data_IF_956358990811
#
_entry.id   IF_956358990811
#
_cell.length_a   1.000
_cell.length_b   1.000
_cell.length_c   1.000
_cell.angle_alpha   90.00
_cell.angle_beta   90.00
_cell.angle_gamma   90.00
#
_symmetry.space_group_name_H-M   'P 1'
#
loop_
_entity.id
_entity.type
_entity.pdbx_description
1 polymer ?
#
# COMPACT_ATOMS: atom_id res chain seq x y z
N UNK A 1 4.80 38.62 -7.09
CA UNK A 1 4.46 38.10 -8.41
C UNK A 1 5.91 37.64 -8.98
N UNK A 2 6.35 36.36 -8.80
CA UNK A 2 7.59 35.71 -8.56
C UNK A 2 8.23 36.23 -10.20
N UNK A 3 9.31 36.53 -10.45
CA UNK A 3 9.84 36.71 -11.64
C UNK A 3 9.44 35.72 -12.89
N UNK A 4 8.98 34.47 -12.67
CA UNK A 4 9.02 33.12 -13.34
C UNK A 4 7.30 33.91 -13.93
N UNK A 5 6.09 33.96 -12.81
CA UNK A 5 5.24 34.43 -13.22
C UNK A 5 5.38 35.66 -14.26
N UNK A 6 5.97 36.57 -14.16
CA UNK A 6 6.50 38.04 -14.72
C UNK A 6 6.64 37.35 -16.72
N UNK A 7 7.78 36.39 -16.46
CA UNK A 7 8.33 35.95 -17.71
C UNK A 7 7.04 35.47 -18.60
N UNK A 8 6.43 34.51 -17.49
CA UNK A 8 5.06 33.91 -18.30
C UNK A 8 3.53 34.33 -18.54
N UNK A 9 3.39 35.65 -18.19
CA UNK A 9 2.72 37.14 -18.84
C UNK A 9 3.46 37.72 -20.39
N UNK A 10 4.70 37.73 -20.23
CA UNK A 10 4.74 38.63 -21.39
C UNK A 10 5.11 37.30 -22.65
N UNK A 11 5.52 36.33 -22.14
CA UNK A 11 5.32 35.16 -23.27
C UNK A 11 3.82 34.84 -23.72
N UNK A 12 2.52 34.88 -22.68
CA UNK A 12 1.65 35.07 -23.72
C UNK A 12 1.06 36.42 -24.30
N UNK A 13 1.52 37.44 -23.78
CA UNK A 13 0.69 38.61 -24.58
C UNK A 13 1.70 38.51 -25.93
N UNK A 14 3.03 37.82 -25.88
CA UNK A 14 3.11 38.12 -27.38
C UNK A 14 2.67 36.69 -28.24
N UNK A 15 2.67 36.07 -27.45
CA UNK A 15 1.99 34.60 -28.23
C UNK A 15 0.42 34.44 -28.24
N UNK A 16 -0.54 35.62 -27.98
CA UNK A 16 -1.86 35.95 -28.38
C UNK A 16 -2.39 36.04 -29.26
N UNK A 17 -1.88 37.11 -30.38
CA UNK A 17 -1.88 37.01 -31.80
C UNK A 17 -1.56 35.27 -32.80
N UNK A 18 -0.93 34.67 -31.95
CA UNK A 18 -0.61 33.18 -32.95
C UNK A 18 -1.12 32.12 -32.73
N UNK A 19 -2.40 31.73 -32.67
CA UNK A 19 -3.44 30.58 -31.97
C UNK A 19 -2.02 29.25 -32.08
N UNK A 20 -1.93 28.63 -33.22
CA UNK A 20 -0.90 27.11 -32.99
C UNK A 20 0.10 27.69 -31.63
N UNK A 21 0.60 28.32 -31.54
CA UNK A 21 1.91 28.65 -31.13
C UNK A 21 0.93 28.24 -29.05
N UNK A 22 -0.22 29.50 -29.18
CA UNK A 22 -1.10 29.63 -27.86
C UNK A 22 -1.42 28.29 -26.97
N UNK A 23 -2.07 27.38 -28.41
CA UNK A 23 -2.47 26.01 -27.85
C UNK A 23 -1.33 25.51 -26.99
N UNK A 24 -0.04 25.36 -27.74
CA UNK A 24 1.42 24.70 -27.12
C UNK A 24 1.44 25.25 -25.99
N UNK A 25 1.47 26.50 -25.81
CA UNK A 25 1.66 26.91 -24.55
C UNK A 25 0.82 27.16 -23.50
N UNK A 26 -0.26 26.78 -23.49
CA UNK A 26 -1.15 26.77 -22.73
C UNK A 26 -0.98 25.33 -22.40
N UNK A 27 -1.50 24.42 -23.10
CA UNK A 27 -1.18 23.04 -23.15
C UNK A 27 0.30 22.65 -22.08
N UNK A 28 1.38 23.31 -22.23
CA UNK A 28 2.30 23.57 -21.29
C UNK A 28 2.46 23.92 -19.89
N UNK A 29 1.40 25.36 -19.54
CA UNK A 29 1.30 25.92 -18.73
C UNK A 29 0.40 24.82 -17.91
N UNK A 30 -0.70 24.56 -18.30
CA UNK A 30 -1.60 23.05 -17.73
C UNK A 30 -1.01 22.45 -17.07
N UNK A 31 0.01 21.48 -17.96
CA UNK A 31 0.81 20.50 -16.97
C UNK A 31 1.66 20.98 -16.43
N UNK A 32 2.87 21.98 -16.39
CA UNK A 32 3.68 22.30 -15.63
C UNK A 32 2.42 23.00 -14.15
N UNK A 33 0.97 23.18 -14.22
CA UNK A 33 0.75 23.36 -13.15
C UNK A 33 -0.37 22.20 -12.24
N UNK A 34 -0.05 21.01 -12.90
CA UNK A 34 -1.03 20.16 -12.70
C UNK A 34 0.21 18.71 -12.30
N UNK A 35 0.79 18.72 -12.66
CA UNK A 35 2.35 18.35 -12.40
C UNK A 35 2.60 18.32 -10.55
N UNK A 36 3.10 19.78 -9.72
CA UNK A 36 3.40 19.32 -8.49
C UNK A 36 2.08 19.29 -7.92
N UNK A 37 0.96 18.88 -8.14
CA UNK A 37 -0.22 18.73 -7.76
C UNK A 37 -0.66 17.45 -7.37
N UNK A 38 0.00 16.64 -7.50
CA UNK A 38 0.19 14.76 -7.90
C UNK A 38 -0.11 14.01 -8.94
N UNK A 39 -1.26 14.98 -9.54
CA UNK A 39 -2.41 13.95 -10.09
C UNK A 39 -1.46 13.52 -11.67
N UNK A 40 -0.23 13.82 -11.61
CA UNK A 40 0.54 13.47 -12.78
C UNK A 40 1.94 12.63 -12.38
N UNK A 41 2.04 12.38 -11.76
CA UNK A 41 3.63 11.84 -10.98
C UNK A 41 4.04 10.69 -11.37
N UNK A 42 2.97 9.71 -11.53
CA UNK A 42 3.42 8.16 -12.22
C UNK A 42 3.64 8.47 -13.75
N UNK A 43 2.67 9.35 -14.31
CA UNK A 43 2.52 9.22 -15.82
C UNK A 43 3.16 10.29 -16.32
N UNK A 44 4.61 10.86 -15.22
CA UNK A 44 4.96 12.61 -15.80
C UNK A 44 5.88 12.46 -17.22
N UNK A 45 7.13 11.58 -16.71
CA UNK A 45 7.35 11.78 -17.68
C UNK A 45 7.13 11.16 -19.10
N UNK A 46 6.16 10.02 -19.33
CA UNK A 46 5.74 10.04 -20.75
C UNK A 46 4.60 10.82 -21.33
N UNK A 47 3.80 11.63 -20.16
CA UNK A 47 3.35 12.95 -20.71
C UNK A 47 4.04 13.79 -20.72
N UNK A 48 4.98 14.25 -20.50
CA UNK A 48 5.88 14.96 -20.82
C UNK A 48 6.62 14.83 -21.65
N UNK A 49 7.48 13.66 -22.12
CA UNK A 49 7.96 13.54 -23.64
C UNK A 49 7.34 13.59 -24.72
N UNK A 50 5.60 13.27 -24.36
CA UNK A 50 4.91 13.04 -25.82
C UNK A 50 4.71 14.51 -26.08
N UNK A 51 4.58 15.20 -24.86
CA UNK A 51 3.73 17.04 -25.00
C UNK A 51 5.56 17.80 -25.86
N UNK A 52 6.57 17.69 -25.15
CA UNK A 52 7.39 17.80 -25.88
C UNK A 52 7.98 17.17 -27.16
N UNK A 53 7.85 16.05 -27.63
CA UNK A 53 7.65 15.63 -28.96
C UNK A 53 6.75 16.10 -29.90
N UNK A 54 5.53 16.47 -29.49
CA UNK A 54 4.97 16.57 -30.06
C UNK A 54 4.80 18.32 -30.53
N UNK A 55 5.12 18.88 -29.86
CA UNK A 55 6.02 20.62 -29.37
C UNK A 55 6.99 20.49 -30.33
N UNK A 56 8.21 19.89 -30.43
CA UNK A 56 8.97 19.79 -31.29
C UNK A 56 8.66 19.62 -32.52
N UNK A 57 8.18 18.27 -33.22
CA UNK A 57 6.76 18.55 -34.10
C UNK A 57 6.11 19.21 -34.81
N UNK A 58 5.83 20.41 -33.90
CA UNK A 58 4.78 20.98 -34.42
C UNK A 58 5.70 22.56 -35.03
N UNK A 59 6.40 22.40 -34.32
CA UNK A 59 7.75 23.62 -34.44
C UNK A 59 8.10 24.20 -35.33
N UNK A 60 8.18 22.24 -36.45
CA UNK A 60 8.24 22.50 -37.93
C UNK A 60 7.60 22.49 -38.68
N UNK A 61 6.07 22.50 -38.37
CA UNK A 61 4.87 22.84 -39.46
C UNK A 61 4.39 23.94 -39.26
N UNK A 62 4.16 24.96 -38.18
CA UNK A 62 3.17 25.59 -38.07
C UNK A 62 3.77 27.02 -38.09
N UNK A 63 4.51 27.64 -37.80
CA UNK A 63 5.42 28.86 -37.53
C UNK A 63 5.84 29.82 -39.16
N UNK A 64 5.70 30.53 -39.55
CA UNK A 64 6.34 31.40 -40.81
C UNK A 64 7.82 32.09 -40.06
N UNK A 65 7.52 32.55 -38.26
CA UNK A 65 8.60 33.34 -37.65
C UNK A 65 9.48 32.20 -37.02
N UNK A 66 10.66 32.56 -37.56
CA UNK A 66 12.19 32.00 -36.97
C UNK A 66 11.85 31.66 -35.53
N UNK A 67 11.42 32.98 -34.54
CA UNK A 67 11.28 32.81 -33.11
C UNK A 67 10.54 31.98 -32.56
N UNK A 68 9.32 32.13 -33.23
CA UNK A 68 8.41 30.90 -32.72
C UNK A 68 8.93 29.85 -32.66
N UNK A 69 9.35 29.11 -33.47
CA UNK A 69 10.36 27.70 -33.88
C UNK A 69 11.01 27.80 -32.61
N UNK A 70 12.16 28.69 -32.65
CA UNK A 70 12.72 28.86 -31.28
C UNK A 70 12.50 28.40 -29.77
N UNK A 71 11.68 29.25 -29.69
CA UNK A 71 10.38 29.25 -28.60
C UNK A 71 9.75 27.99 -28.10
N UNK A 72 9.02 27.58 -29.13
CA UNK A 72 8.51 26.14 -28.90
C UNK A 72 9.63 24.95 -28.63
N UNK A 73 10.73 24.78 -29.42
CA UNK A 73 11.41 23.83 -29.26
C UNK A 73 12.43 23.76 -28.05
N UNK A 74 12.76 25.31 -27.52
CA UNK A 74 12.91 25.68 -25.98
C UNK A 74 12.27 25.14 -25.03
N UNK A 75 11.18 25.14 -25.29
CA UNK A 75 10.09 25.06 -23.83
C UNK A 75 10.18 23.38 -23.69
N UNK A 76 9.86 22.52 -24.85
CA UNK A 76 9.82 21.36 -25.25
C UNK A 76 10.79 20.74 -24.85
N UNK A 77 11.75 20.95 -24.66
CA UNK A 77 13.45 20.43 -24.72
C UNK A 77 13.89 21.01 -23.16
N UNK A 78 13.27 21.78 -22.84
CA UNK A 78 13.37 22.16 -20.94
C UNK A 78 12.43 21.07 -20.34
N UNK A 79 10.90 20.81 -20.64
CA UNK A 79 9.95 19.64 -20.42
C UNK A 79 10.96 18.59 -20.00
N UNK A 80 11.16 18.45 -21.17
CA UNK A 80 11.61 16.53 -21.30
C UNK A 80 12.99 16.60 -20.33
N UNK A 81 14.13 17.75 -20.32
CA UNK A 81 15.29 17.41 -19.32
C UNK A 81 14.45 17.53 -17.97
N UNK A 82 14.11 18.42 -17.71
CA UNK A 82 13.02 18.46 -15.99
C UNK A 82 12.62 17.10 -15.86
N UNK A 83 11.83 16.52 -16.90
CA UNK A 83 11.22 15.55 -16.21
C UNK A 83 12.15 14.07 -16.53
N UNK A 84 12.68 14.13 -17.11
CA UNK A 84 13.85 13.10 -17.17
C UNK A 84 14.68 13.42 -16.03
N UNK A 85 15.51 14.61 -15.63
CA UNK A 85 16.00 14.74 -14.83
C UNK A 85 15.46 14.55 -13.26
N UNK A 86 14.21 14.63 -12.92
CA UNK A 86 13.59 14.66 -11.70
C UNK A 86 13.37 12.98 -11.61
N UNK A 87 13.31 12.01 -12.67
CA UNK A 87 13.29 10.95 -12.36
C UNK A 87 14.00 9.88 -12.53
N UNK A 88 15.63 10.46 -13.28
CA UNK A 88 17.03 10.26 -12.68
C UNK A 88 17.12 10.43 -11.49
N UNK A 89 17.31 11.62 -10.90
CA UNK A 89 16.93 11.95 -9.77
C UNK A 89 16.40 11.14 -8.80
N UNK A 90 15.04 10.75 -8.73
CA UNK A 90 14.75 9.94 -7.56
C UNK A 90 14.74 8.43 -7.56
N UNK A 91 15.13 7.71 -9.25
CA UNK A 91 15.81 6.53 -9.44
C UNK A 91 17.27 6.24 -9.16
N UNK A 92 17.91 7.73 -9.10
CA UNK A 92 19.12 7.72 -8.48
C UNK A 92 19.30 7.65 -7.19
N UNK A 93 18.37 8.63 -6.73
CA UNK A 93 18.03 8.46 -5.06
C UNK A 93 17.35 6.62 -3.86
N UNK A 94 16.62 6.77 -5.01
CA UNK A 94 16.18 5.29 -4.72
C UNK A 94 17.02 4.35 -4.46
N UNK A 95 17.64 3.82 -5.67
CA UNK A 95 18.75 3.24 -6.09
C UNK A 95 20.00 3.17 -4.91
N UNK A 96 20.23 4.60 -4.87
CA UNK A 96 21.60 4.48 -4.07
C UNK A 96 21.09 4.44 -2.42
N UNK A 97 19.75 5.17 -2.08
CA UNK A 97 19.38 4.63 -0.50
C UNK A 97 19.41 3.21 -0.99
N UNK A 98 19.16 2.58 -1.80
CA UNK A 98 18.96 0.93 -1.57
C UNK A 98 20.25 0.25 -1.84
N UNK A 99 21.33 0.75 -2.65
CA UNK A 99 22.63 0.25 -2.51
C UNK A 99 23.52 0.51 -0.83
N UNK A 100 23.10 1.75 -0.53
CA UNK A 100 23.45 1.82 0.66
C UNK A 100 23.06 1.05 2.47
N UNK A 101 21.30 1.23 1.69
CA UNK A 101 21.08 0.08 2.81
C UNK A 101 21.41 -1.49 2.65
N UNK A 102 21.40 -2.04 1.26
CA UNK A 102 21.93 -3.03 1.37
C UNK A 102 23.39 -3.06 1.76
N UNK A 103 24.54 -2.63 1.80
CA UNK A 103 25.52 -2.71 2.69
C UNK A 103 25.42 -2.64 3.73
N UNK A 104 24.47 -1.73 4.51
CA UNK A 104 24.24 -1.42 5.94
C UNK A 104 23.12 -3.01 6.30
N UNK A 105 22.68 -3.04 5.21
CA UNK A 105 22.16 -4.99 6.05
C UNK A 105 22.98 -5.42 5.77
N UNK A 106 23.77 -5.71 4.87
CA UNK A 106 25.06 -7.16 4.98
C UNK A 106 26.25 -6.81 5.74
N UNK A 107 26.29 -5.32 6.06
CA UNK A 107 27.02 -4.70 7.60
C UNK A 107 26.40 -5.56 8.73
N UNK A 108 25.23 -5.54 8.80
CA UNK A 108 24.63 -6.10 9.60
C UNK A 108 24.18 -7.39 10.05
N UNK A 109 24.11 -8.02 8.87
CA UNK A 109 23.69 -9.53 8.93
C UNK A 109 24.89 -10.32 9.67
N UNK A 110 25.85 -10.14 10.04
CA UNK A 110 27.20 -10.64 10.62
C UNK A 110 26.91 -11.16 12.14
N UNK A 111 26.40 -10.06 12.54
CA UNK A 111 25.99 -10.26 14.08
C UNK A 111 24.51 -10.58 14.65
N UNK A 112 24.09 -11.79 14.30
CA UNK A 112 22.87 -12.12 14.70
C UNK A 112 22.20 -11.26 15.66
N UNK A 113 22.45 -10.58 16.86
CA UNK A 113 21.98 -9.84 17.44
C UNK A 113 21.47 -8.26 16.99
N UNK A 114 22.27 -8.03 15.74
CA UNK A 114 22.32 -6.74 14.79
C UNK A 114 21.13 -6.94 13.82
N UNK A 115 21.22 -8.43 13.30
CA UNK A 115 19.86 -8.44 12.66
C UNK A 115 18.90 -8.37 12.94
N UNK A 116 18.93 -9.29 13.81
CA UNK A 116 17.72 -8.93 14.85
C UNK A 116 16.87 -8.23 15.50
N UNK A 117 17.96 -6.99 16.07
CA UNK A 117 17.41 -5.21 16.42
C UNK A 117 16.90 -4.94 15.30
N UNK A 118 17.38 -5.19 13.91
CA UNK A 118 17.13 -4.38 12.65
C UNK A 118 15.80 -4.94 12.60
N UNK A 119 15.43 -6.26 12.43
CA UNK A 119 13.75 -6.85 12.11
C UNK A 119 13.23 -6.11 13.19
N UNK A 120 13.47 -5.98 14.46
CA UNK A 120 12.40 -5.58 15.40
C UNK A 120 11.73 -4.24 15.13
N UNK A 121 13.10 -3.44 14.88
CA UNK A 121 12.91 -2.16 14.37
C UNK A 121 12.00 -1.55 12.81
N UNK A 122 11.61 -2.70 11.88
CA UNK A 122 11.80 -2.53 10.68
C UNK A 122 10.03 -3.19 11.35
N UNK A 123 9.80 -3.74 11.52
CA UNK A 123 8.46 -4.63 11.79
C UNK A 123 7.46 -3.62 13.17
N UNK A 124 8.13 -2.42 14.12
CA UNK A 124 7.81 -1.54 14.87
C UNK A 124 7.30 -0.59 14.02
N UNK A 125 8.19 0.21 13.05
CA UNK A 125 7.31 0.96 11.76
C UNK A 125 6.81 0.95 11.17
N UNK A 126 6.51 -0.83 10.70
CA UNK A 126 5.28 -1.67 9.93
C UNK A 126 4.01 -1.35 10.88
N UNK A 127 4.41 -1.66 11.89
CA UNK A 127 2.99 -1.11 13.24
C UNK A 127 2.46 0.01 13.40
N UNK A 128 3.92 0.92 13.02
CA UNK A 128 3.09 2.71 13.57
C UNK A 128 2.03 3.02 12.28
N UNK A 129 3.07 2.23 11.09
CA UNK A 129 2.35 2.71 9.41
C UNK A 129 0.86 2.16 9.76
N UNK A 130 0.29 1.23 10.15
CA UNK A 130 -0.94 0.61 10.52
C UNK A 130 -1.63 1.30 11.78
N UNK A 131 -0.91 1.66 12.43
CA UNK A 131 -1.85 2.57 13.69
C UNK A 131 -2.27 3.68 13.69
N UNK A 132 -1.46 4.15 12.80
CA UNK A 132 -1.87 6.24 12.41
C UNK A 132 -1.84 6.48 11.10
N UNK A 133 -2.81 6.40 10.17
CA UNK A 133 -3.22 7.33 9.18
C UNK A 133 -3.21 8.84 9.48
N UNK A 134 -2.69 9.43 8.27
CA UNK A 134 -2.87 9.13 6.96
C UNK A 134 -1.54 8.55 6.56
N UNK A 135 -1.56 7.41 5.83
CA UNK A 135 -0.46 6.29 5.73
C UNK A 135 -0.02 6.80 4.62
N UNK A 136 1.29 7.19 4.35
CA UNK A 136 1.88 7.16 3.47
C UNK A 136 2.32 5.89 2.94
N UNK A 137 1.30 5.44 1.61
CA UNK A 137 0.85 3.83 1.61
C UNK A 137 2.67 3.63 1.08
N UNK A 138 3.02 4.59 0.24
CA UNK A 138 4.67 4.27 -0.79
C UNK A 138 5.41 3.93 0.34
N UNK A 139 5.67 4.57 1.67
CA UNK A 139 6.43 4.51 2.66
C UNK A 139 6.51 3.26 3.54
N UNK A 140 5.25 2.60 3.32
CA UNK A 140 4.35 0.83 4.25
C UNK A 140 5.27 -0.24 3.06
N UNK A 141 5.33 0.12 2.07
CA UNK A 141 5.30 -0.38 0.86
C UNK A 141 7.24 -0.69 0.99
N UNK A 142 7.81 0.00 0.77
CA UNK A 142 8.90 0.31 1.17
C UNK A 142 9.60 -0.56 2.38
N UNK A 143 9.27 -0.28 3.56
CA UNK A 143 9.17 -1.21 4.87
C UNK A 143 8.98 -2.46 5.01
N UNK A 144 7.85 -2.79 3.90
CA UNK A 144 7.46 -4.27 3.73
C UNK A 144 9.04 -4.78 2.91
N UNK A 145 8.90 -4.01 1.71
CA UNK A 145 10.01 -4.80 1.07
C UNK A 145 11.01 -4.93 1.66
N UNK A 146 11.83 -4.27 2.26
CA UNK A 146 12.73 -4.10 3.25
C UNK A 146 12.85 -5.49 4.33
N UNK A 147 11.54 -5.46 5.29
CA UNK A 147 11.84 -6.74 5.67
C UNK A 147 11.63 -8.20 5.05
N UNK A 148 11.33 -8.25 3.68
CA UNK A 148 10.77 -9.34 3.03
C UNK A 148 12.61 -9.82 2.60
N UNK A 149 13.04 -8.78 2.47
CA UNK A 149 15.02 -8.88 1.61
C UNK A 149 16.04 -9.14 2.82
N UNK A 150 15.49 -8.86 4.39
CA UNK A 150 16.15 -9.07 5.37
C UNK A 150 15.49 -10.73 6.36
N UNK A 151 14.58 -10.79 5.93
CA UNK A 151 14.10 -12.20 6.95
C UNK A 151 12.72 -12.66 6.10
N UNK A 152 12.39 -13.49 4.57
CA UNK A 152 11.29 -13.78 3.83
C UNK A 152 10.53 -14.39 4.62
N UNK A 153 11.04 -15.02 6.07
CA UNK A 153 10.43 -16.15 6.63
C UNK A 153 10.02 -15.41 7.92
N UNK A 154 9.98 -14.20 8.07
CA UNK A 154 9.70 -13.60 9.29
C UNK A 154 7.91 -13.61 9.15
N UNK A 155 6.93 -14.09 10.14
CA UNK A 155 5.75 -13.77 10.40
C UNK A 155 5.19 -12.05 9.97
N UNK A 156 6.20 -10.92 10.97
CA UNK A 156 5.67 -10.14 10.29
C UNK A 156 5.31 -9.43 8.94
N UNK A 157 6.37 -10.31 7.88
CA UNK A 157 5.71 -9.94 6.74
C UNK A 157 4.31 -9.95 6.20
N UNK A 158 4.15 -10.97 6.08
CA UNK A 158 2.50 -11.71 5.40
C UNK A 158 1.45 -11.20 6.37
N UNK A 159 1.62 -11.09 7.54
CA UNK A 159 0.73 -9.94 8.64
C UNK A 159 0.80 -8.49 8.03
N UNK A 160 2.22 -7.80 8.09
CA UNK A 160 1.44 -6.47 8.02
C UNK A 160 1.29 -6.29 6.10
N UNK A 161 1.39 -6.99 5.01
CA UNK A 161 1.30 -7.03 4.13
C UNK A 161 -0.18 -7.11 3.79
N UNK A 162 -1.07 -8.13 4.75
CA UNK A 162 -2.56 -7.83 4.89
C UNK A 162 -3.26 -6.76 5.54
N UNK A 163 -2.46 -6.73 6.73
CA UNK A 163 -3.09 -5.16 7.40
C UNK A 163 -3.26 -3.63 6.39
N UNK A 164 -1.59 -3.87 5.27
CA UNK A 164 -1.54 -2.75 4.21
C UNK A 164 -2.78 -2.98 3.61
N UNK A 165 -2.98 -3.94 2.51
CA UNK A 165 -4.10 -4.12 1.94
C UNK A 165 -5.54 -3.82 2.54
N UNK A 166 -5.92 -4.45 3.44
CA UNK A 166 -6.84 -4.01 4.09
C UNK A 166 -7.42 -2.80 4.76
N UNK A 167 -6.55 -1.86 4.53
CA UNK A 167 -6.58 -0.18 5.08
C UNK A 167 -6.66 0.39 3.63
N UNK A 168 -5.94 -0.49 2.38
CA UNK A 168 -6.75 -0.17 0.97
C UNK A 168 -7.70 -0.79 0.50
N UNK A 169 -8.81 -0.94 1.30
CA UNK A 169 -9.82 -2.32 0.92
C UNK A 169 -10.02 -3.22 0.17
N UNK A 170 -8.35 -3.71 0.35
CA UNK A 170 -8.03 -4.35 -0.82
C UNK A 170 -8.03 -5.88 -0.04
N UNK A 171 -9.64 -6.70 0.62
CA UNK A 171 -9.46 -7.06 1.78
C UNK A 171 -9.59 -8.85 1.29
N UNK A 172 -9.94 -9.03 -0.17
CA UNK A 172 -9.61 -10.45 -0.96
C UNK A 172 -8.20 -10.78 -0.95
N UNK A 173 -7.04 -9.96 -1.66
CA UNK A 173 -5.72 -10.20 -1.37
C UNK A 173 -5.37 -10.09 -0.09
N UNK A 174 -5.77 -9.81 0.60
CA UNK A 174 -5.17 -9.48 2.31
C UNK A 174 -5.31 -10.92 2.83
N UNK A 175 -6.72 -12.04 2.43
CA UNK A 175 -6.81 -13.23 3.15
C UNK A 175 -5.81 -14.41 2.94
N UNK A 176 -5.29 -14.30 1.26
CA UNK A 176 -4.09 -14.70 1.35
C UNK A 176 -2.93 -14.87 1.74
N UNK A 177 -2.43 -13.43 2.29
CA UNK A 177 -1.11 -13.36 3.12
C UNK A 177 -1.56 -13.66 4.72
N UNK A 178 -3.01 -13.90 4.64
CA UNK A 178 -3.52 -14.14 6.13
C UNK A 178 -3.20 -15.93 6.17
N UNK A 179 -3.55 -16.67 5.11
CA UNK A 179 -3.71 -17.86 5.23
C UNK A 179 -2.06 -17.95 5.46
N UNK A 180 -1.12 -17.60 4.36
CA UNK A 180 0.19 -17.80 4.42
C UNK A 180 0.78 -17.47 5.63
N UNK A 181 1.02 -16.83 6.32
CA UNK A 181 0.98 -16.62 7.88
C UNK A 181 0.49 -17.67 8.82
N UNK A 182 -0.99 -18.45 8.83
CA UNK A 182 -0.81 -19.34 9.24
C UNK A 182 -0.42 -20.77 8.94
N UNK A 183 -0.13 -20.78 7.63
CA UNK A 183 1.01 -22.26 7.47
C UNK A 183 2.26 -22.31 8.02
N UNK A 184 2.64 -20.98 7.46
CA UNK A 184 4.41 -20.47 8.56
C UNK A 184 4.52 -20.58 9.11
N UNK A 185 3.43 -19.91 10.49
CA UNK A 185 3.19 -20.03 11.77
C UNK A 185 3.03 -21.73 12.58
N UNK A 186 2.45 -22.44 11.64
CA UNK A 186 2.80 -23.83 12.72
C UNK A 186 3.80 -24.59 12.25
N UNK A 187 4.86 -24.16 11.41
CA UNK A 187 6.17 -25.03 11.06
C UNK A 187 7.39 -24.02 11.52
N UNK A 188 7.00 -22.90 11.65
CA UNK A 188 8.78 -22.13 11.70
C UNK A 188 8.59 -21.12 13.61
N UNK A 189 7.14 -21.30 14.17
CA UNK A 189 7.12 -20.32 15.16
C UNK A 189 7.94 -21.40 16.66
N UNK A 190 8.92 -20.67 16.99
CA UNK A 190 9.72 -21.32 17.86
C UNK A 190 8.88 -21.38 19.14
N UNK A 191 9.63 -22.41 19.95
CA UNK A 191 8.94 -23.58 20.90
C UNK A 191 9.50 -22.77 21.91
N UNK A 192 8.36 -22.80 22.90
CA UNK A 192 8.55 -21.86 24.38
C UNK A 192 8.01 -20.53 24.31
N UNK A 193 7.87 -20.26 23.30
CA UNK A 193 7.94 -18.50 23.20
C UNK A 193 6.83 -17.58 23.47
N UNK A 194 6.10 -18.06 24.44
CA UNK A 194 4.70 -17.17 24.38
C UNK A 194 3.95 -17.58 26.25
N UNK A 195 4.55 -16.08 27.07
CA UNK A 195 3.50 -16.29 28.21
C UNK A 195 2.05 -15.83 27.87
N UNK A 196 1.66 -15.54 26.99
CA UNK A 196 0.88 -14.59 26.43
C UNK A 196 0.85 -13.23 26.57
N UNK A 197 1.90 -12.58 27.20
CA UNK A 197 2.11 -11.21 26.91
C UNK A 197 1.95 -10.69 25.60
N UNK A 198 1.15 -9.23 25.58
CA UNK A 198 1.42 -8.51 24.18
C UNK A 198 3.10 -8.48 24.20
N UNK A 199 3.51 -8.07 25.19
CA UNK A 199 5.08 -7.36 25.27
C UNK A 199 5.66 -8.51 24.46
N UNK A 200 5.48 -9.88 24.75
CA UNK A 200 6.17 -10.80 24.02
C UNK A 200 6.75 -10.80 22.70
N UNK A 201 4.95 -10.86 22.25
CA UNK A 201 4.52 -10.48 20.91
C UNK A 201 5.01 -9.33 20.01
N UNK A 202 5.41 -8.41 20.91
CA UNK A 202 5.71 -6.78 20.51
C UNK A 202 7.39 -7.16 20.08
N UNK A 203 8.34 -7.81 21.10
CA UNK A 203 9.59 -7.86 20.31
C UNK A 203 9.87 -9.75 20.20
N UNK A 204 9.38 -10.25 19.74
CA UNK A 204 9.47 -11.62 18.72
C UNK A 204 10.27 -11.19 17.72
N UNK A 205 11.23 -11.32 17.44
CA UNK A 205 12.24 -10.72 15.93
C UNK A 205 11.28 -12.16 14.74
N UNK A 206 10.62 -13.25 15.25
CA UNK A 206 9.95 -14.18 14.70
C UNK A 206 9.00 -13.50 13.70
N UNK A 207 8.35 -12.97 14.46
CA UNK A 207 7.21 -12.32 13.84
C UNK A 207 5.81 -13.10 14.13
N UNK A 208 6.25 -14.62 14.75
CA UNK A 208 5.06 -15.22 14.76
C UNK A 208 4.78 -15.37 16.49
N UNK A 209 3.20 -14.91 16.97
CA UNK A 209 3.02 -15.15 18.27
C UNK A 209 1.75 -15.43 18.28
N UNK A 210 1.44 -16.07 19.41
CA UNK A 210 -0.01 -16.55 19.70
C UNK A 210 -1.19 -15.40 19.32
N UNK A 211 -1.51 -14.18 20.12
CA UNK A 211 -2.04 -13.42 19.99
C UNK A 211 -2.16 -12.90 18.61
N UNK A 212 -1.32 -12.28 17.92
CA UNK A 212 -0.83 -12.05 16.41
C UNK A 212 -1.70 -13.49 15.84
N UNK A 213 -1.31 -14.76 15.85
CA UNK A 213 -2.02 -16.30 15.26
C UNK A 213 -3.72 -16.04 15.33
N UNK A 214 -3.91 -15.64 17.18
CA UNK A 214 -5.41 -15.76 17.32
C UNK A 214 -6.10 -14.77 16.48
N UNK A 215 -5.25 -12.93 16.60
CA UNK A 215 -5.73 -12.15 15.30
C UNK A 215 -5.99 -12.78 14.27
N UNK A 216 -5.14 -13.14 13.39
CA UNK A 216 -5.19 -13.25 12.04
C UNK A 216 -6.49 -14.18 12.21
N UNK A 217 -6.80 -15.68 12.82
CA UNK A 217 -8.04 -16.23 12.75
C UNK A 217 -9.34 -15.71 12.51
N UNK A 218 -9.64 -14.76 13.95
CA UNK A 218 -10.20 -13.62 14.22
C UNK A 218 -10.84 -13.18 12.94
N UNK A 219 -9.74 -12.45 12.26
CA UNK A 219 -9.94 -11.38 11.16
C UNK A 219 -10.96 -12.55 9.85
N UNK A 220 -9.89 -13.91 9.53
CA UNK A 220 -10.14 -14.25 8.50
C UNK A 220 -11.66 -15.34 8.99
N UNK A 221 -11.93 -15.15 10.21
CA UNK A 221 -13.12 -15.82 10.65
C UNK A 221 -14.32 -14.45 10.35
N UNK A 222 -14.35 -13.50 10.53
CA UNK A 222 -15.24 -12.02 10.17
C UNK A 222 -15.80 -11.97 9.08
N UNK A 223 -13.84 -12.25 8.08
CA UNK A 223 -14.13 -12.14 6.49
C UNK A 223 -15.09 -12.93 6.12
N UNK A 224 -15.11 -14.72 5.99
CA UNK A 224 -15.66 -15.55 5.99
C UNK A 224 -17.10 -15.24 6.08
N UNK A 225 -17.64 -15.04 7.24
CA UNK A 225 -19.03 -14.58 8.44
C UNK A 225 -19.09 -13.65 6.63
N UNK A 226 -19.15 -12.65 6.69
CA UNK A 226 -19.45 -11.44 6.18
C UNK A 226 -19.51 -11.64 5.42
N UNK A 227 -18.55 -12.62 4.13
CA UNK A 227 -18.97 -13.35 2.73
C UNK A 227 -20.22 -14.59 2.29
N UNK A 228 -20.39 -14.98 3.51
CA UNK A 228 -21.40 -15.57 3.78
C UNK A 228 -22.91 -15.23 3.67
N UNK A 229 -22.94 -13.73 4.18
CA UNK A 229 -23.92 -13.39 4.22
C UNK A 229 -24.36 -12.52 3.29
N UNK A 230 -23.57 -12.08 2.36
CA UNK A 230 -23.27 -11.76 0.92
C UNK A 230 -23.70 -12.63 -0.26
N UNK A 231 -23.25 -13.69 0.54
CA UNK A 231 -23.48 -15.16 -0.46
C UNK A 231 -24.91 -15.42 -0.57
N UNK A 232 -25.35 -15.54 -1.78
CA UNK A 232 -26.98 -16.00 -2.04
C UNK A 232 -27.01 -17.88 -2.18
N UNK A 233 -26.15 -18.15 -3.12
CA UNK A 233 -26.41 -19.77 -2.93
C UNK A 233 -25.93 -20.10 -1.68
N UNK A 234 -26.94 -21.34 -1.31
CA UNK A 234 -27.00 -21.81 0.26
C UNK A 234 -25.67 -22.51 0.32
N UNK A 235 -25.37 -23.35 -0.46
CA UNK A 235 -23.81 -24.38 -0.52
C UNK A 235 -23.09 -24.02 -0.56
N UNK A 236 -22.78 -22.34 -0.78
CA UNK A 236 -21.05 -22.14 -0.87
C UNK A 236 -21.75 -20.89 0.42
N UNK A 237 -22.71 -20.37 0.37
CA UNK A 237 -22.86 -19.69 1.77
C UNK A 237 -22.46 -20.50 3.47
N UNK A 238 -23.10 -21.46 3.12
CA UNK A 238 -23.08 -22.60 4.45
C UNK A 238 -21.26 -23.25 4.01
N UNK A 239 -20.25 -23.16 3.01
CA UNK A 239 -18.85 -23.16 3.78
C UNK A 239 -18.15 -22.42 4.17
N UNK A 240 -18.79 -21.33 3.44
CA UNK A 240 -18.10 -20.04 4.14
C UNK A 240 -18.47 -20.16 5.53
N UNK A 241 -19.83 -20.11 6.11
CA UNK A 241 -19.60 -20.48 7.53
C UNK A 241 -19.11 -21.28 8.32
N UNK A 242 -18.65 -22.57 7.80
CA UNK A 242 -18.35 -23.52 8.17
C UNK A 242 -16.52 -23.41 8.37
N UNK A 243 -15.89 -22.68 7.20
CA UNK A 243 -14.88 -22.00 7.71
C UNK A 243 -15.06 -21.24 8.18
N UNK A 244 -15.61 -20.00 8.15
CA UNK A 244 -15.48 -18.96 9.38
C UNK A 244 -15.33 -19.24 11.22
N UNK A 245 -16.19 -20.59 11.13
CA UNK A 245 -16.23 -22.01 12.07
C UNK A 245 -15.10 -22.35 12.58
N UNK A 246 -14.48 -23.05 11.63
CA UNK A 246 -12.69 -23.47 11.92
C UNK A 246 -11.76 -22.18 11.92
N UNK A 247 -12.06 -21.03 11.64
CA UNK A 247 -10.98 -20.17 12.04
C UNK A 247 -11.55 -19.61 13.88
N UNK A 248 -12.88 -19.90 13.85
CA UNK A 248 -13.43 -19.25 15.61
C UNK A 248 -12.49 -20.62 16.19
N UNK A 249 -12.68 -22.09 16.20
CA UNK A 249 -11.50 -23.03 16.83
C UNK A 249 -10.45 -22.35 16.93
N UNK A 250 -10.04 -21.95 15.72
CA UNK A 250 -8.34 -21.44 15.67
C UNK A 250 -8.52 -20.14 16.73
N UNK A 251 -9.15 -19.63 16.62
CA UNK A 251 -8.84 -18.42 18.08
C UNK A 251 -8.76 -19.10 19.08
N UNK A 252 -9.88 -19.85 19.03
CA UNK A 252 -9.80 -20.51 20.68
C UNK A 252 -8.67 -21.45 21.06
N UNK A 253 -8.06 -22.18 20.41
CA UNK A 253 -6.77 -22.67 20.56
C UNK A 253 -5.84 -21.79 21.33
N UNK A 254 -5.57 -20.46 20.42
CA UNK A 254 -4.41 -19.72 20.85
C UNK A 254 -4.68 -18.38 22.06
N UNK A 255 -5.83 -18.05 22.33
CA UNK A 255 -6.52 -17.22 23.18
C UNK A 255 -7.61 -17.30 23.39
N UNK A 256 -8.15 -17.97 24.88
CA UNK A 256 -9.23 -18.66 25.51
C UNK A 256 -10.14 -17.50 25.49
N UNK A 257 -9.50 -16.47 25.42
CA UNK A 257 -10.93 -15.20 26.20
C UNK A 257 -11.78 -14.67 24.72
N UNK A 258 -10.73 -14.60 23.74
CA UNK A 258 -11.13 -14.16 22.49
C UNK A 258 -10.69 -12.50 22.30
N UNK A 259 -11.33 -11.99 21.15
CA UNK A 259 -10.88 -10.46 21.18
C UNK A 259 -12.48 -9.80 21.31
N UNK A 260 -12.37 -8.78 22.84
CA UNK A 260 -13.25 -7.99 22.25
C UNK A 260 -13.27 -6.57 21.60
N UNK A 261 -14.64 -6.19 20.66
CA UNK A 261 -14.51 -4.71 20.10
C UNK A 261 -14.97 -4.13 20.55
N UNK A 262 -14.46 -2.98 21.06
CA UNK A 262 -14.51 -2.26 21.80
C UNK A 262 -15.09 -0.88 21.08
N UNK A 263 -15.49 -1.06 19.79
CA UNK A 263 -15.87 0.32 18.56
C UNK A 263 -16.71 -0.84 18.11
N UNK A 264 -18.41 -0.29 17.91
CA UNK A 264 -19.82 -0.56 17.23
C UNK A 264 -19.30 -0.60 15.64
N UNK A 265 -18.24 -0.29 15.33
CA UNK A 265 -17.94 0.19 14.03
C UNK A 265 -17.16 -1.23 13.40
N UNK A 266 -16.74 -2.42 14.13
CA UNK A 266 -15.81 -3.16 13.59
C UNK A 266 -16.13 -4.67 13.66
N UNK A 267 -15.45 -5.17 12.67
CA UNK A 267 -15.63 -6.68 12.83
C UNK A 267 -16.26 -7.37 14.26
N UNK A 268 -17.16 -7.97 14.20
CA UNK A 268 -18.29 -8.94 14.98
C UNK A 268 -16.98 -9.15 16.30
N UNK A 269 -17.24 -9.34 17.70
CA UNK A 269 -16.42 -9.76 18.49
C UNK A 269 -16.27 -11.59 18.68
N UNK A 270 -15.70 -12.02 19.43
CA UNK A 270 -15.41 -13.50 19.02
C UNK A 270 -17.43 -14.67 19.62
N UNK A 271 -17.72 -13.66 20.36
CA UNK A 271 -19.04 -13.88 21.18
C UNK A 271 -20.18 -14.12 20.19
N UNK A 272 -20.27 -12.84 20.15
CA UNK A 272 -21.23 -12.20 18.86
C UNK A 272 -20.85 -12.77 17.17
N UNK A 273 -19.90 -13.21 16.64
CA UNK A 273 -19.60 -14.21 15.52
C UNK A 273 -20.21 -15.72 15.98
N UNK A 274 -19.57 -16.22 17.02
CA UNK A 274 -20.06 -17.48 17.16
C UNK A 274 -21.11 -17.58 17.60
N UNK A 275 -22.18 -16.63 18.37
CA UNK A 275 -23.55 -16.91 18.26
C UNK A 275 -23.93 -16.55 16.76
N UNK A 276 -23.59 -15.66 16.00
CA UNK A 276 -24.29 -15.43 14.90
C UNK A 276 -23.77 -16.85 13.56
N UNK A 277 -23.29 -17.43 13.30
CA UNK A 277 -22.43 -18.57 13.00
C UNK A 277 -23.47 -19.64 13.21
N UNK A 278 -23.47 -20.15 14.62
CA UNK A 278 -24.44 -21.15 15.25
C UNK A 278 -25.83 -20.63 14.61
N UNK A 279 -26.64 -19.71 14.73
CA UNK A 279 -27.66 -19.39 14.01
C UNK A 279 -27.70 -19.37 12.54
N UNK A 280 -26.78 -19.52 11.85
CA UNK A 280 -26.56 -19.43 10.70
C UNK A 280 -26.53 -20.88 10.09
N UNK A 281 -25.74 -21.16 10.33
CA UNK A 281 -25.35 -22.82 10.09
C UNK A 281 -26.56 -23.93 10.78
N UNK A 282 -27.23 -23.54 11.78
CA UNK A 282 -28.52 -24.04 11.85
C UNK A 282 -30.08 -23.84 10.79
N UNK A 283 -29.82 -22.42 10.46
CA UNK A 283 -30.76 -21.95 9.34
C UNK A 283 -30.20 -21.37 8.12
N UNK A 284 -29.69 -21.96 7.65
CA UNK A 284 -29.01 -21.25 6.27
C UNK A 284 -29.64 -20.25 5.23
N UNK A 285 -30.84 -21.00 5.09
CA UNK A 285 -31.95 -20.12 4.63
C UNK A 285 -32.25 -18.94 5.03
N UNK A 286 -32.11 -18.26 5.98
CA UNK A 286 -32.31 -17.15 7.05
C UNK A 286 -31.51 -15.64 6.35
N UNK A 287 -32.26 -14.63 6.17
CA UNK A 287 -31.27 -13.54 6.06
C UNK A 287 -30.16 -13.22 6.62
N UNK A 288 -28.79 -13.27 6.40
CA UNK A 288 -27.83 -12.61 7.27
C UNK A 288 -27.76 -11.15 7.30
N UNK A 289 -27.49 -10.65 8.22
CA UNK A 289 -27.05 -9.06 7.98
C UNK A 289 -25.78 -8.90 8.21
N UNK A 290 -24.18 -8.66 7.61
CA UNK A 290 -23.22 -8.72 7.41
C UNK A 290 -23.05 -7.65 8.13
N UNK A 291 -21.73 -7.95 9.34
CA UNK A 291 -21.15 -6.72 9.76
C UNK A 291 -20.79 -5.42 9.38
N UNK A 292 -20.75 -4.35 9.74
CA UNK A 292 -20.47 -2.81 8.97
C UNK A 292 -19.10 -3.36 8.61
N UNK A 293 -18.94 -2.72 7.26
CA UNK A 293 -17.56 -2.53 6.21
C UNK A 293 -16.71 -2.00 7.23
N UNK A 294 -15.49 -2.40 7.31
CA UNK A 294 -14.53 -1.81 7.82
C UNK A 294 -13.73 -1.25 6.92
#
# INVERSE_FOLDING_TARGET
MSAFLRWLFYIFEYLKERPASLVVYLSFAVFLILWPAGFLVPYGVTVGTILGSVAIALSSIGSGHILDKWIIAGIGTAVVGLCTATDTSEQLRAQKLRSELEKDIQAYATLADVKHGFVLFVTHRLGDCVKAPPVDADHCDDLESLLEHVDELNGSVPYYKAEILRIRGRIRDSDDHLYNYLEADDRLRPVGDDDGSISACATNGTGYCRQRTAWVCHTLANDLFRRGCETIEISQRRDLFDRAQKQLVCVSKWFEGGFEQRLRTRPLDTVGLSAALEMQLKNPSRPCVPPPKT
#
